data_IF_921575183300
#
_entry.id   IF_921575183300
#
_cell.length_a   1.000
_cell.length_b   1.000
_cell.length_c   1.000
_cell.angle_alpha   90.00
_cell.angle_beta   90.00
_cell.angle_gamma   90.00
#
_symmetry.space_group_name_H-M   'P 1'
#
loop_
_entity.id
_entity.type
_entity.pdbx_description
1 polymer ?
#
# COMPACT_ATOMS: atom_id res chain seq x y z
N UNK A 1 0.15 25.97 22.77
CA UNK A 1 1.31 26.09 21.17
C UNK A 1 0.22 27.12 20.82
N UNK A 2 1.17 27.88 20.48
CA UNK A 2 0.32 28.99 19.51
C UNK A 2 -0.48 28.71 18.34
N UNK A 3 -1.24 29.91 17.49
CA UNK A 3 -1.79 29.49 16.04
C UNK A 3 0.08 29.52 15.00
N UNK A 4 0.64 30.05 15.47
CA UNK A 4 2.26 30.48 14.65
C UNK A 4 2.82 29.00 14.43
N UNK A 5 2.78 28.76 15.64
CA UNK A 5 3.45 27.54 15.65
C UNK A 5 3.28 26.28 15.03
N UNK A 6 1.49 26.04 15.42
CA UNK A 6 0.80 25.09 14.45
C UNK A 6 0.55 25.40 12.92
N UNK A 7 1.00 26.80 12.30
CA UNK A 7 0.95 26.94 11.25
C UNK A 7 2.52 26.27 10.59
N UNK A 8 3.19 26.83 11.15
CA UNK A 8 4.44 26.77 11.04
C UNK A 8 5.16 25.09 10.95
N UNK A 9 4.56 23.83 11.72
CA UNK A 9 4.53 22.63 11.71
C UNK A 9 3.50 22.03 11.02
N UNK A 10 2.47 22.76 10.21
CA UNK A 10 1.72 22.22 9.24
C UNK A 10 2.72 22.62 8.24
N UNK A 11 3.14 23.52 7.65
CA UNK A 11 4.09 23.78 6.49
C UNK A 11 5.24 22.84 6.52
N UNK A 12 5.93 22.32 7.32
CA UNK A 12 6.89 21.52 7.59
C UNK A 12 6.46 20.02 7.06
N UNK A 13 5.32 19.47 7.30
CA UNK A 13 4.60 18.89 6.91
C UNK A 13 4.77 18.41 5.15
N UNK A 14 4.30 19.82 4.76
CA UNK A 14 3.97 20.51 3.41
C UNK A 14 5.12 20.23 2.75
N UNK A 15 5.86 20.69 3.42
CA UNK A 15 7.62 20.77 2.82
C UNK A 15 7.89 18.88 2.69
N UNK A 16 8.01 18.32 3.24
CA UNK A 16 8.62 16.78 2.75
C UNK A 16 7.25 16.01 1.69
N UNK A 17 6.42 16.68 1.84
CA UNK A 17 5.62 15.52 0.52
C UNK A 17 6.59 16.50 -0.71
N UNK A 18 6.47 17.44 -0.65
CA UNK A 18 6.99 18.51 -1.74
C UNK A 18 8.58 17.93 -2.03
N UNK A 19 9.33 17.64 -0.97
CA UNK A 19 10.30 17.24 -1.37
C UNK A 19 10.30 15.56 -1.95
N UNK A 20 9.52 14.70 -1.49
CA UNK A 20 9.46 12.96 -1.32
C UNK A 20 8.34 13.43 -3.49
N UNK A 21 7.44 13.86 -3.41
CA UNK A 21 6.13 13.77 -4.38
C UNK A 21 6.45 15.08 -5.66
N UNK A 22 7.30 16.21 -5.34
CA UNK A 22 7.25 17.28 -5.95
C UNK A 22 6.03 18.10 -5.57
N UNK A 23 4.72 17.71 -5.16
CA UNK A 23 3.78 18.46 -4.81
C UNK A 23 3.00 17.85 -3.59
N UNK A 24 1.98 18.91 -3.37
CA UNK A 24 1.30 18.28 -1.98
C UNK A 24 -0.13 17.48 -2.43
N UNK A 25 -0.48 16.49 -2.37
CA UNK A 25 -1.69 15.92 -3.04
C UNK A 25 -2.76 16.50 -2.27
N UNK A 26 -3.89 16.92 -2.85
CA UNK A 26 -5.44 17.34 -2.52
C UNK A 26 -5.68 16.38 -0.89
N UNK A 27 -5.35 15.44 -0.88
CA UNK A 27 -5.76 14.63 0.28
C UNK A 27 -5.24 14.09 1.43
N UNK A 28 -4.05 15.01 1.20
CA UNK A 28 -3.00 15.55 2.53
C UNK A 28 -2.89 16.60 2.85
N UNK A 29 -3.59 17.67 1.65
CA UNK A 29 -4.23 18.89 2.44
C UNK A 29 -5.56 18.70 3.30
N UNK A 30 -6.58 17.92 2.94
CA UNK A 30 -7.74 17.48 3.24
C UNK A 30 -7.54 16.83 4.49
N UNK A 31 -6.47 15.99 5.04
CA UNK A 31 -6.06 15.70 5.95
C UNK A 31 -5.35 16.12 7.03
N UNK A 32 -4.28 17.39 6.91
CA UNK A 32 -3.77 18.40 7.31
C UNK A 32 -4.87 19.18 7.80
N UNK A 33 -6.02 19.92 7.35
CA UNK A 33 -6.60 20.72 7.48
C UNK A 33 -8.06 20.03 8.93
N UNK A 34 -8.34 18.59 8.73
CA UNK A 34 -8.78 18.05 9.97
C UNK A 34 -7.75 17.75 10.69
N UNK A 35 -6.56 17.60 10.40
CA UNK A 35 -5.53 17.36 11.52
C UNK A 35 -5.60 18.72 12.39
N UNK A 36 -5.61 19.89 12.07
CA UNK A 36 -5.79 20.97 12.78
C UNK A 36 -6.43 21.08 13.64
N UNK A 37 -8.08 21.28 12.81
CA UNK A 37 -9.15 21.40 13.23
C UNK A 37 -9.14 20.54 14.64
N UNK A 38 -9.13 19.22 14.58
CA UNK A 38 -8.92 18.01 15.83
C UNK A 38 -7.98 18.35 16.37
N UNK A 39 -6.98 18.52 16.64
CA UNK A 39 -5.71 18.79 17.00
C UNK A 39 -4.76 17.49 17.30
N UNK A 40 -4.81 16.86 15.75
CA UNK A 40 -3.98 15.09 15.10
C UNK A 40 -3.41 15.71 14.70
N UNK A 41 -2.49 17.30 14.47
CA UNK A 41 -1.09 17.55 13.61
C UNK A 41 0.15 16.59 14.23
N UNK A 42 0.45 15.99 15.54
CA UNK A 42 1.13 15.02 15.38
C UNK A 42 1.00 13.59 14.69
N UNK A 43 -0.36 12.90 14.26
CA UNK A 43 0.07 12.11 13.46
C UNK A 43 0.23 12.38 11.82
N UNK A 44 0.10 13.18 11.58
CA UNK A 44 0.25 13.82 10.16
C UNK A 44 2.04 13.94 10.08
N UNK A 45 2.58 14.51 11.31
CA UNK A 45 3.96 14.55 11.03
C UNK A 45 4.51 12.69 11.47
N UNK A 46 3.92 12.42 11.73
CA UNK A 46 4.85 10.94 11.99
C UNK A 46 4.67 10.14 10.65
N UNK A 47 3.42 10.41 10.20
CA UNK A 47 3.23 9.74 9.21
C UNK A 47 4.05 10.49 8.37
N UNK A 48 4.26 11.77 7.68
CA UNK A 48 5.23 12.35 6.99
C UNK A 48 6.54 11.87 7.22
N UNK A 49 7.24 11.37 8.39
CA UNK A 49 8.05 11.45 8.66
C UNK A 49 8.75 9.67 8.58
N UNK A 50 7.92 9.09 8.70
CA UNK A 50 7.64 7.39 8.11
C UNK A 50 7.62 6.89 6.81
N UNK A 51 7.14 7.86 6.38
CA UNK A 51 6.83 7.84 4.75
C UNK A 51 8.30 8.05 4.19
N UNK A 52 8.80 9.49 4.97
CA UNK A 52 10.20 9.29 3.85
C UNK A 52 11.37 8.81 4.68
N UNK A 53 11.44 7.88 5.32
CA UNK A 53 11.76 6.44 5.80
C UNK A 53 11.58 5.45 5.16
N UNK A 54 10.60 4.80 4.62
CA UNK A 54 10.32 3.68 3.90
C UNK A 54 10.28 4.05 2.73
N UNK A 55 10.17 5.28 2.61
CA UNK A 55 10.42 5.35 0.48
C UNK A 55 11.38 6.28 0.11
N UNK A 56 12.20 7.32 1.24
CA UNK A 56 13.36 7.95 0.25
C UNK A 56 14.31 7.10 0.79
N UNK A 57 15.08 6.86 2.11
CA UNK A 57 15.82 6.64 2.60
C UNK A 57 15.81 4.78 2.62
N UNK A 58 14.86 4.23 1.92
CA UNK A 58 14.76 2.67 2.27
C UNK A 58 16.14 1.51 1.12
N UNK A 59 16.29 0.71 1.91
CA UNK A 59 17.53 0.08 1.06
C UNK A 59 17.47 -0.11 -0.49
N UNK A 60 16.02 -0.90 -0.99
CA UNK A 60 16.03 -0.95 -2.13
C UNK A 60 16.19 -0.16 -2.94
N UNK A 61 16.37 0.83 -2.86
CA UNK A 61 16.18 2.21 -3.90
C UNK A 61 15.33 2.27 -4.72
N UNK A 62 15.11 3.29 -5.53
CA UNK A 62 14.13 3.41 -6.34
C UNK A 62 13.61 2.93 -7.31
N UNK A 63 14.38 2.42 -7.58
CA UNK A 63 13.96 1.05 -9.41
C UNK A 63 12.81 -0.34 -8.44
N UNK A 64 13.70 -0.50 -7.49
CA UNK A 64 12.99 -1.76 -6.70
C UNK A 64 11.58 -1.71 -5.96
N UNK A 65 11.43 -0.32 -5.53
CA UNK A 65 10.69 0.51 -4.42
C UNK A 65 9.44 0.33 -5.48
N UNK A 66 9.32 0.71 -6.79
CA UNK A 66 8.65 1.39 -7.46
C UNK A 66 7.80 0.23 -8.10
N UNK A 67 8.45 -1.08 -8.21
CA UNK A 67 8.24 -2.45 -8.82
C UNK A 67 7.62 -3.35 -7.35
N UNK A 68 8.30 -2.83 -6.44
CA UNK A 68 7.28 -3.38 -4.96
C UNK A 68 5.85 -2.83 -4.86
N UNK A 69 5.59 -1.57 -5.47
CA UNK A 69 4.47 -0.69 -5.39
C UNK A 69 3.74 -1.32 -6.44
N UNK A 70 4.12 -1.47 -7.29
CA UNK A 70 3.78 -2.36 -8.71
C UNK A 70 2.88 -3.53 -8.96
N UNK A 71 4.16 -4.24 -7.93
CA UNK A 71 3.02 -5.86 -7.84
C UNK A 71 2.06 -5.69 -6.37
N UNK A 72 2.08 -5.01 -5.78
CA UNK A 72 1.50 -5.29 -4.36
C UNK A 72 -0.25 -4.23 -4.84
N UNK A 73 -0.17 -3.36 -5.99
CA UNK A 73 -1.16 -2.24 -6.11
C UNK A 73 -1.86 -3.11 -7.46
N UNK A 74 -1.06 -4.52 -8.25
CA UNK A 74 -1.98 -5.22 -8.55
C UNK A 74 -2.56 -6.35 -8.04
N UNK A 75 -1.99 -6.68 -7.00
CA UNK A 75 -2.98 -8.10 -6.39
C UNK A 75 -4.13 -6.83 -5.13
N UNK A 76 -4.00 -6.15 -5.67
CA UNK A 76 -5.08 -5.25 -4.91
C UNK A 76 -6.39 -4.92 -5.92
N UNK A 77 -6.36 -5.27 -7.34
CA UNK A 77 -6.88 -4.45 -8.08
C UNK A 77 -7.04 -2.91 -8.55
N UNK A 78 -5.85 -2.86 -7.73
CA UNK A 78 -5.75 -1.01 -7.97
C UNK A 78 -4.79 -0.54 -9.51
N UNK A 79 -5.66 -0.63 -10.51
CA UNK A 79 -5.35 0.04 -11.49
C UNK A 79 -4.55 1.17 -11.97
N UNK A 80 -5.32 2.00 -12.27
CA UNK A 80 -4.76 3.37 -11.50
C UNK A 80 -3.26 4.18 -10.89
N UNK A 81 -3.57 3.56 -9.59
CA UNK A 81 -2.08 3.99 -8.96
C UNK A 81 -1.04 2.90 -9.37
N UNK A 82 -1.19 1.24 -9.64
CA UNK A 82 -0.23 0.61 -10.15
C UNK A 82 0.26 1.06 -11.64
N UNK A 83 -0.50 1.68 -12.93
CA UNK A 83 0.46 2.58 -13.45
C UNK A 83 1.35 3.38 -13.38
N UNK A 84 0.85 4.59 -12.65
CA UNK A 84 1.85 5.61 -12.13
C UNK A 84 2.93 4.95 -11.65
N UNK A 85 2.88 3.57 -10.66
CA UNK A 85 4.38 2.82 -10.29
C UNK A 85 5.14 2.14 -10.93
N UNK A 86 4.16 1.72 -12.44
CA UNK A 86 5.22 0.84 -13.67
C UNK A 86 5.59 2.10 -14.36
N UNK A 87 5.35 3.46 -14.50
CA UNK A 87 6.07 4.42 -15.52
C UNK A 87 7.08 4.62 -14.16
N UNK A 88 6.87 5.45 -13.01
CA UNK A 88 7.78 5.26 -12.23
C UNK A 88 8.89 4.00 -11.91
N UNK A 89 8.94 3.15 -12.20
CA UNK A 89 9.77 2.04 -12.18
C UNK A 89 10.75 2.11 -13.62
N UNK A 90 10.06 2.29 -14.98
CA UNK A 90 10.52 2.81 -16.01
C UNK A 90 11.70 3.67 -15.86
N UNK A 91 11.38 4.82 -15.48
CA UNK A 91 11.90 6.16 -15.51
C UNK A 91 13.36 5.88 -14.39
N UNK A 92 13.00 5.23 -13.71
CA UNK A 92 13.89 4.60 -12.21
C UNK A 92 14.52 3.56 -13.02
N UNK A 93 14.94 3.05 -14.36
CA UNK A 93 16.04 1.75 -15.00
C UNK A 93 15.35 0.91 -14.93
N UNK A 94 13.87 0.39 -14.76
CA UNK A 94 13.45 -0.87 -14.77
C UNK A 94 12.91 -1.13 -16.62
N UNK A 95 13.07 -2.41 -16.64
CA UNK A 95 12.75 -3.06 -18.06
C UNK A 95 11.09 -3.00 -18.25
N UNK A 96 10.90 -3.60 -19.68
CA UNK A 96 9.30 -4.06 -19.59
C UNK A 96 9.60 -5.73 -18.86
N UNK A 97 10.55 -6.35 -19.24
CA UNK A 97 10.24 -7.36 -18.70
C UNK A 97 10.39 -7.70 -17.14
N UNK A 98 10.89 -6.63 -16.82
CA UNK A 98 10.67 -6.19 -15.23
C UNK A 98 8.92 -6.38 -14.62
N UNK A 99 8.85 -5.41 -15.42
CA UNK A 99 7.24 -5.64 -15.27
C UNK A 99 6.66 -6.68 -15.83
N UNK A 100 6.66 -7.72 -16.38
CA UNK A 100 6.27 -8.08 -16.75
C UNK A 100 6.51 -9.70 -15.90
N UNK A 101 7.68 -9.39 -15.21
CA UNK A 101 8.31 -10.53 -14.53
C UNK A 101 7.42 -10.09 -12.74
N UNK A 102 6.85 -8.54 -12.65
CA UNK A 102 6.33 -8.14 -11.44
C UNK A 102 4.67 -8.98 -11.78
N UNK A 103 4.07 -8.81 -13.07
CA UNK A 103 3.08 -9.52 -13.21
C UNK A 103 2.50 -10.81 -12.52
N UNK A 104 3.50 -11.57 -13.56
CA UNK A 104 3.30 -13.26 -13.12
C UNK A 104 3.62 -13.38 -11.58
N UNK A 105 4.75 -12.80 -11.00
CA UNK A 105 4.78 -12.69 -9.57
C UNK A 105 3.32 -12.59 -8.44
N UNK A 106 2.84 -11.67 -8.80
CA UNK A 106 1.54 -11.49 -8.66
C UNK A 106 0.66 -12.28 -8.96
N UNK A 107 0.63 -12.85 -10.14
CA UNK A 107 -0.15 -14.06 -10.25
C UNK A 107 -0.10 -15.22 -9.01
N UNK A 108 1.29 -15.42 -8.60
CA UNK A 108 1.78 -16.44 -8.06
C UNK A 108 1.18 -16.33 -6.41
N UNK A 109 1.94 -14.74 -6.36
CA UNK A 109 1.50 -14.41 -4.88
C UNK A 109 0.41 -14.00 -4.51
N UNK A 110 -0.91 -13.43 -5.00
CA UNK A 110 -1.47 -13.16 -4.46
C UNK A 110 -3.35 -14.34 -5.65
N UNK A 111 -2.74 -14.43 -6.37
CA UNK A 111 -3.87 -15.72 -7.05
C UNK A 111 -3.77 -17.17 -6.53
N UNK A 112 -2.45 -18.04 -6.34
CA UNK A 112 -2.72 -19.17 -5.99
C UNK A 112 -2.82 -19.25 -4.29
N UNK A 113 -2.55 -18.37 -3.00
CA UNK A 113 -2.90 -18.15 -1.77
C UNK A 113 -4.93 -18.43 -2.09
N UNK A 114 -5.12 -17.48 -3.03
CA UNK A 114 -6.54 -17.14 -3.01
C UNK A 114 -7.44 -18.89 -3.49
N UNK A 115 -6.70 -19.19 -4.78
CA UNK A 115 -7.29 -20.56 -4.92
C UNK A 115 -7.37 -21.44 -4.19
N UNK A 116 -6.23 -21.73 -3.21
CA UNK A 116 -6.16 -22.61 -2.23
C UNK A 116 -6.93 -22.50 -1.40
N UNK A 117 -7.08 -20.89 -0.47
CA UNK A 117 -8.38 -20.97 0.06
C UNK A 117 -9.75 -21.07 -0.54
N UNK A 118 -10.10 -20.88 -1.30
CA UNK A 118 -11.14 -20.69 -2.53
C UNK A 118 -11.63 -22.83 -2.13
N UNK A 119 -10.34 -23.69 -2.53
CA UNK A 119 -10.23 -25.16 -2.74
C UNK A 119 -10.70 -25.78 -1.13
N UNK A 120 -9.74 -25.51 -0.44
CA UNK A 120 -9.86 -25.69 1.12
C UNK A 120 -11.45 -25.52 1.97
N UNK A 121 -11.89 -24.41 1.56
CA UNK A 121 -13.32 -23.96 1.77
C UNK A 121 -14.72 -25.25 0.95
N UNK A 122 -14.36 -25.69 -0.28
CA UNK A 122 -15.13 -26.19 -0.89
C UNK A 122 -14.83 -27.72 -0.49
N UNK A 123 -13.89 -28.08 0.07
CA UNK A 123 -13.79 -29.71 0.61
C UNK A 123 -14.35 -29.45 2.19
N UNK A 124 -14.47 -27.95 2.73
CA UNK A 124 -14.98 -28.36 3.85
C UNK A 124 -16.21 -28.23 3.85
N UNK A 125 -16.59 -27.47 2.42
CA UNK A 125 -18.62 -27.98 2.27
C UNK A 125 -19.09 -29.19 1.48
N UNK A 126 -18.05 -29.65 1.23
CA UNK A 126 -18.44 -30.81 0.58
C UNK A 126 -18.19 -32.43 1.74
N UNK A 127 -17.42 -31.84 2.76
CA UNK A 127 -17.77 -32.85 3.81
C UNK A 127 -18.82 -32.96 4.55
N UNK A 128 -19.43 -31.74 4.83
CA UNK A 128 -20.50 -31.38 5.16
C UNK A 128 -21.92 -31.67 4.65
N UNK A 129 -21.84 -32.20 3.37
CA UNK A 129 -22.79 -32.46 2.31
C UNK A 129 -22.62 -33.88 2.58
N UNK A 130 -21.62 -34.86 3.17
CA UNK A 130 -21.95 -36.01 2.95
C UNK A 130 -21.88 -36.78 4.47
N UNK A 131 -21.73 -35.29 5.77
CA UNK A 131 -22.01 -35.68 7.06
C UNK A 131 -22.77 -34.21 7.65
N UNK A 132 -23.84 -34.96 7.60
CA UNK A 132 -24.61 -33.40 8.04
C UNK A 132 -24.72 -33.08 9.44
N UNK A 133 -24.75 -34.14 10.16
CA UNK A 133 -24.74 -34.12 11.31
C UNK A 133 -23.15 -34.16 12.44
N UNK A 134 -21.99 -33.89 11.40
CA UNK A 134 -21.14 -33.64 12.50
C UNK A 134 -20.66 -31.85 12.27
N UNK A 135 -20.96 -31.81 13.80
CA UNK A 135 -20.48 -30.22 14.19
C UNK A 135 -18.95 -29.92 13.39
N UNK A 136 -19.27 -28.12 13.28
CA UNK A 136 -18.11 -28.09 12.49
C UNK A 136 -16.92 -27.71 13.42
N UNK A 137 -15.67 -28.12 12.77
CA UNK A 137 -14.43 -28.40 13.77
C UNK A 137 -13.65 -27.13 12.83
N UNK A 138 -13.00 -25.77 13.75
CA UNK A 138 -12.59 -24.80 12.98
C UNK A 138 -11.10 -25.22 12.27
N UNK A 139 -10.93 -24.59 11.15
CA UNK A 139 -10.00 -24.40 10.21
C UNK A 139 -8.69 -24.05 11.09
N UNK A 140 -7.84 -24.70 11.74
CA UNK A 140 -6.54 -24.19 12.43
C UNK A 140 -5.65 -23.09 10.99
N UNK A 141 -5.62 -22.08 11.83
CA UNK A 141 -5.09 -21.03 10.84
C UNK A 141 -3.83 -21.24 10.85
#
# INVERSE_FOLDING_TARGET
MTPDDRASRTEAVRDRYRSTLAAVPAGVQDRLRLAEEFGRLPTEEALAALRHIVLTDSPLGARVQQLVHFGQLLALGRAHPARIHAEGALHAGAAMADLVGVAETALITAGVPAYALGTEIIAGLRAREDHPDVPDTPVRP
#
